data_IF_451960603891
#
_entry.id   IF_451960603891
#
_cell.length_a   1.000
_cell.length_b   1.000
_cell.length_c   1.000
_cell.angle_alpha   90.00
_cell.angle_beta   90.00
_cell.angle_gamma   90.00
#
_symmetry.space_group_name_H-M   'P 1'
#
loop_
_entity.id
_entity.type
_entity.pdbx_description
1 polymer ?
#
# COMPACT_ATOMS: atom_id res chain seq x y z
N UNK A 1 6.31 5.64 -29.41
CA UNK A 1 5.94 3.54 -29.39
C UNK A 1 5.46 3.52 -28.08
N UNK A 2 3.63 2.70 -27.99
CA UNK A 2 3.33 2.37 -26.53
C UNK A 2 4.35 1.52 -25.85
N UNK A 3 4.22 1.78 -24.55
CA UNK A 3 4.77 1.21 -23.80
C UNK A 3 4.21 -0.45 -23.37
N UNK A 4 4.64 -1.26 -23.78
CA UNK A 4 4.44 -2.58 -23.77
C UNK A 4 4.11 -3.15 -22.29
N UNK A 5 3.15 -3.50 -21.45
CA UNK A 5 3.10 -4.30 -20.37
C UNK A 5 3.30 -5.68 -20.18
N UNK A 6 3.87 -6.69 -19.09
CA UNK A 6 4.24 -7.93 -19.17
C UNK A 6 3.16 -8.50 -19.83
N UNK A 7 1.80 -8.38 -19.42
CA UNK A 7 0.53 -9.37 -19.84
C UNK A 7 0.68 -8.89 -21.42
N UNK A 8 0.83 -8.06 -22.19
CA UNK A 8 0.47 -8.07 -23.47
C UNK A 8 2.20 -8.34 -24.27
N UNK A 9 3.19 -8.80 -23.61
CA UNK A 9 4.28 -9.59 -24.54
C UNK A 9 3.97 -11.27 -25.27
N UNK A 10 4.03 -11.29 -25.98
CA UNK A 10 3.76 -12.37 -26.75
C UNK A 10 5.17 -13.22 -27.19
N UNK A 11 4.82 -14.40 -27.05
CA UNK A 11 6.49 -14.91 -27.75
C UNK A 11 6.84 -14.71 -29.29
N UNK A 12 8.24 -14.60 -29.59
CA UNK A 12 8.38 -14.12 -30.78
C UNK A 12 8.13 -12.86 -30.95
N UNK A 13 7.81 -12.10 -30.36
CA UNK A 13 7.91 -10.58 -30.26
C UNK A 13 8.94 -10.07 -29.85
N UNK A 14 9.33 -8.71 -30.95
CA UNK A 14 10.96 -7.76 -30.37
C UNK A 14 9.99 -6.72 -29.64
N UNK A 15 10.44 -6.70 -28.77
CA UNK A 15 9.88 -5.13 -27.88
C UNK A 15 10.73 -3.87 -27.38
N UNK A 16 10.10 -3.11 -26.96
CA UNK A 16 11.22 -1.98 -26.10
C UNK A 16 10.33 -1.33 -25.20
N UNK A 17 10.40 -1.67 -23.88
CA UNK A 17 9.46 -1.03 -23.09
C UNK A 17 9.86 -0.95 -21.75
N UNK A 18 9.51 -0.46 -20.47
CA UNK A 18 10.05 0.08 -19.49
C UNK A 18 9.64 -1.19 -18.27
N UNK A 19 10.38 -1.47 -17.30
CA UNK A 19 10.12 -2.44 -16.15
C UNK A 19 11.32 -2.29 -14.94
N UNK A 20 10.69 -2.50 -13.81
CA UNK A 20 11.16 -2.53 -12.76
C UNK A 20 12.23 -3.84 -12.23
N UNK A 21 12.94 -3.63 -11.92
CA UNK A 21 14.40 -4.88 -11.49
C UNK A 21 13.60 -5.94 -10.32
N UNK A 22 12.83 -6.64 -10.37
CA UNK A 22 12.77 -7.66 -9.18
C UNK A 22 13.85 -8.27 -8.46
N UNK A 23 14.37 -8.92 -9.42
CA UNK A 23 15.55 -9.85 -9.10
C UNK A 23 16.60 -9.81 -9.32
N UNK A 24 17.59 -9.88 -9.47
CA UNK A 24 18.84 -9.95 -9.88
C UNK A 24 20.04 -10.77 -9.84
N UNK A 25 20.37 -12.01 -10.43
CA UNK A 25 21.21 -13.06 -9.98
C UNK A 25 22.17 -13.63 -11.02
N UNK A 26 23.32 -13.78 -10.81
CA UNK A 26 24.18 -14.40 -11.59
C UNK A 26 23.99 -15.97 -11.24
N UNK A 27 23.57 -16.90 -12.71
CA UNK A 27 23.88 -18.08 -12.60
C UNK A 27 24.59 -18.24 -13.12
N UNK A 28 25.00 -20.15 -13.63
CA UNK A 28 25.73 -20.82 -14.53
C UNK A 28 24.47 -21.98 -15.31
N UNK A 29 24.81 -22.14 -16.37
CA UNK A 29 23.99 -23.00 -17.22
C UNK A 29 25.53 -23.88 -18.05
N UNK A 30 25.55 -24.96 -18.58
CA UNK A 30 26.46 -25.64 -18.95
C UNK A 30 28.15 -24.55 -19.04
N UNK A 31 28.24 -24.32 -18.27
CA UNK A 31 29.91 -23.57 -17.74
C UNK A 31 29.96 -22.36 -17.88
N UNK A 32 29.03 -21.99 -18.44
CA UNK A 32 28.78 -20.36 -19.08
C UNK A 32 27.98 -19.79 -17.80
N UNK A 33 28.46 -18.67 -17.39
CA UNK A 33 27.52 -17.55 -16.90
C UNK A 33 26.74 -16.46 -17.30
N UNK A 34 25.54 -16.37 -16.99
CA UNK A 34 24.48 -15.48 -17.10
C UNK A 34 23.78 -14.77 -16.81
N UNK A 35 23.13 -13.71 -16.73
CA UNK A 35 22.08 -13.32 -15.71
C UNK A 35 20.87 -13.37 -15.76
N UNK A 36 20.42 -13.93 -14.89
CA UNK A 36 18.88 -13.87 -14.55
C UNK A 36 18.13 -13.07 -13.86
N UNK A 37 17.28 -12.14 -14.00
CA UNK A 37 16.71 -11.03 -14.11
C UNK A 37 15.23 -11.55 -13.96
N UNK A 38 14.45 -10.90 -12.64
CA UNK A 38 13.06 -11.00 -12.80
C UNK A 38 12.54 -9.38 -13.26
N UNK A 39 12.04 -9.21 -14.26
CA UNK A 39 11.13 -8.03 -14.33
C UNK A 39 9.80 -7.94 -14.23
N UNK A 40 9.67 -7.09 -13.43
CA UNK A 40 8.21 -6.74 -13.45
C UNK A 40 7.33 -5.69 -13.82
N UNK A 41 6.26 -5.27 -14.13
CA UNK A 41 5.25 -4.01 -13.92
C UNK A 41 4.14 -4.35 -13.37
N UNK A 42 3.14 -3.12 -13.53
CA UNK A 42 1.58 -3.00 -12.24
C UNK A 42 0.91 -4.48 -13.03
N UNK A 43 1.39 -4.96 -14.08
CA UNK A 43 0.44 -6.31 -14.67
C UNK A 43 1.05 -7.77 -14.59
N UNK A 44 2.31 -7.49 -14.13
CA UNK A 44 2.92 -8.90 -13.57
C UNK A 44 4.39 -8.59 -13.66
N UNK A 45 4.86 -9.89 -13.37
CA UNK A 45 6.23 -10.43 -13.54
C UNK A 45 6.43 -11.56 -14.83
N UNK A 46 7.79 -11.47 -15.07
CA UNK A 46 8.74 -12.23 -16.31
C UNK A 46 9.96 -12.52 -16.25
N UNK A 47 10.19 -13.34 -16.12
CA UNK A 47 11.76 -13.91 -16.25
C UNK A 47 12.67 -13.00 -17.60
N UNK A 48 13.61 -12.68 -17.01
CA UNK A 48 14.85 -12.33 -18.58
C UNK A 48 16.34 -12.37 -18.27
N UNK A 49 16.83 -12.85 -19.65
CA UNK A 49 18.21 -13.46 -19.29
C UNK A 49 18.96 -12.71 -20.46
N UNK A 50 20.09 -12.42 -20.06
CA UNK A 50 21.30 -11.84 -20.65
C UNK A 50 22.50 -13.06 -20.43
N UNK A 51 22.65 -13.55 -21.67
CA UNK A 51 23.85 -14.64 -22.02
C UNK A 51 25.18 -14.00 -22.23
N UNK A 52 25.50 -13.07 -22.69
CA UNK A 52 26.74 -12.87 -22.90
C UNK A 52 26.82 -11.41 -22.88
N UNK A 53 27.89 -10.48 -22.66
CA UNK A 53 28.17 -9.43 -22.13
C UNK A 53 27.36 -9.02 -20.79
N UNK A 54 27.05 -10.00 -20.03
CA UNK A 54 26.20 -9.57 -19.25
C UNK A 54 26.81 -8.20 -17.52
N UNK A 55 28.33 -8.17 -17.67
CA UNK A 55 28.76 -7.61 -17.25
C UNK A 55 28.55 -5.87 -17.51
N UNK A 56 29.22 -6.09 -18.69
CA UNK A 56 29.31 -4.33 -19.02
C UNK A 56 27.78 -3.81 -19.27
N UNK A 57 26.81 -4.60 -19.81
CA UNK A 57 25.33 -4.85 -20.18
C UNK A 57 25.03 -3.80 -19.23
N UNK A 58 25.05 -4.96 -18.05
CA UNK A 58 24.07 -4.46 -16.83
C UNK A 58 24.96 -3.75 -15.85
N UNK A 59 26.34 -3.00 -16.21
CA UNK A 59 26.86 -1.97 -15.69
C UNK A 59 25.90 -0.71 -14.96
N UNK A 60 25.56 -0.51 -13.72
CA UNK A 60 24.44 0.65 -13.10
C UNK A 60 23.28 -0.28 -12.83
N UNK A 61 22.68 -1.43 -13.19
CA UNK A 61 21.49 -1.58 -13.20
C UNK A 61 21.75 -2.49 -12.09
N UNK A 62 20.91 -2.09 -10.85
CA UNK A 62 21.08 -2.67 -9.55
C UNK A 62 19.27 -3.31 -9.59
N UNK A 63 19.20 -4.23 -8.62
CA UNK A 63 17.48 -4.66 -7.74
C UNK A 63 17.38 -3.38 -7.67
N UNK A 64 16.14 -2.97 -7.83
CA UNK A 64 14.81 -1.49 -7.65
C UNK A 64 14.91 -0.22 -8.92
N UNK A 65 16.24 -0.82 -9.63
CA UNK A 65 16.35 -0.29 -10.90
C UNK A 65 15.33 0.33 -11.95
N UNK A 66 14.83 0.94 -12.40
CA UNK A 66 13.80 1.01 -13.69
C UNK A 66 14.41 0.74 -14.91
N UNK A 67 14.52 -0.43 -15.50
CA UNK A 67 15.17 -0.56 -16.51
C UNK A 67 14.72 -0.05 -18.04
N UNK A 68 14.72 0.74 -19.13
CA UNK A 68 14.70 0.43 -20.34
C UNK A 68 15.02 -0.87 -20.86
N UNK A 69 14.12 -1.69 -21.64
CA UNK A 69 14.51 -3.15 -22.42
C UNK A 69 14.52 -3.34 -23.54
N UNK A 70 15.49 -3.75 -24.50
CA UNK A 70 14.94 -3.90 -25.97
C UNK A 70 15.51 -5.61 -25.64
N UNK A 71 14.43 -6.11 -26.10
CA UNK A 71 14.27 -7.64 -26.03
C UNK A 71 13.54 -8.51 -27.23
N UNK A 72 13.83 -9.81 -26.98
CA UNK A 72 12.74 -10.63 -27.82
C UNK A 72 11.86 -11.35 -27.06
N UNK A 73 10.78 -11.56 -26.86
CA UNK A 73 9.72 -12.85 -25.80
C UNK A 73 10.62 -14.21 -26.52
N UNK A 74 10.85 -15.19 -26.01
CA UNK A 74 11.01 -16.75 -26.05
C UNK A 74 10.37 -17.61 -25.28
N UNK A 75 9.90 -18.49 -25.62
CA UNK A 75 9.24 -19.91 -24.73
C UNK A 75 10.46 -20.44 -24.23
N UNK A 76 10.79 -20.82 -23.00
CA UNK A 76 11.54 -21.03 -22.31
C UNK A 76 10.68 -22.57 -21.29
N UNK A 77 10.68 -23.44 -21.28
CA UNK A 77 10.22 -25.16 -20.52
C UNK A 77 9.11 -24.11 -20.74
N UNK A 78 7.95 -24.35 -21.90
CA UNK A 78 6.47 -23.68 -22.05
C UNK A 78 6.25 -22.13 -20.92
N UNK A 79 6.66 -21.71 -20.94
CA UNK A 79 7.01 -19.76 -20.25
C UNK A 79 7.72 -19.13 -21.08
N UNK A 80 6.69 -17.93 -20.97
CA UNK A 80 7.50 -16.98 -21.96
C UNK A 80 8.54 -16.02 -21.11
N UNK A 81 9.62 -15.94 -21.70
CA UNK A 81 10.96 -15.21 -20.61
C UNK A 81 11.04 -14.58 -21.63
N UNK A 82 12.30 -13.05 -21.81
CA UNK A 82 12.68 -12.27 -22.23
C UNK A 82 14.11 -12.44 -22.73
N UNK A 83 14.48 -12.78 -23.88
CA UNK A 83 16.10 -12.43 -23.86
C UNK A 83 16.54 -10.92 -24.22
N UNK A 84 17.11 -10.08 -23.32
CA UNK A 84 17.37 -9.20 -23.55
C UNK A 84 18.59 -8.85 -24.31
N UNK A 85 18.36 -7.74 -25.27
CA UNK A 85 19.66 -7.64 -26.16
C UNK A 85 20.46 -5.97 -25.59
N UNK A 86 19.18 -5.38 -25.56
CA UNK A 86 19.92 -3.86 -24.32
C UNK A 86 19.27 -4.09 -23.04
N UNK A 87 19.99 -3.34 -22.86
CA UNK A 87 19.48 -2.68 -21.06
C UNK A 87 20.01 -1.58 -20.79
N UNK A 88 19.43 -0.40 -19.89
CA UNK A 88 19.98 0.99 -19.38
C UNK A 88 18.81 1.54 -18.21
N UNK A 89 19.30 2.13 -17.40
CA UNK A 89 18.70 2.41 -16.04
C UNK A 89 18.01 3.49 -17.05
N UNK A 90 16.55 3.84 -16.63
CA UNK A 90 16.14 4.72 -16.97
C UNK A 90 15.70 5.84 -16.29
N UNK A 91 16.13 7.20 -16.65
CA UNK A 91 16.15 8.40 -16.25
C UNK A 91 14.37 8.62 -14.94
N UNK A 92 14.50 8.93 -14.20
CA UNK A 92 12.92 9.50 -13.62
C UNK A 92 11.69 9.96 -14.11
N UNK A 93 12.07 10.78 -15.14
CA UNK A 93 11.48 12.07 -16.08
C UNK A 93 10.96 10.90 -17.41
N UNK A 94 11.04 9.49 -17.05
CA UNK A 94 11.05 8.57 -18.28
C UNK A 94 9.73 7.75 -17.69
N UNK A 95 9.33 7.71 -16.82
CA UNK A 95 8.62 6.90 -16.51
C UNK A 95 7.19 7.46 -14.71
N UNK A 96 6.37 6.88 -14.84
CA UNK A 96 5.65 7.44 -13.45
C UNK A 96 5.37 5.54 -12.46
N UNK A 97 5.58 5.68 -11.17
CA UNK A 97 5.54 5.15 -10.72
C UNK A 97 4.28 3.90 -10.38
N UNK A 98 3.37 4.64 -11.49
CA UNK A 98 1.93 4.32 -11.56
C UNK A 98 1.92 2.98 -12.72
N UNK A 99 2.86 2.90 -13.28
CA UNK A 99 3.28 1.66 -14.38
C UNK A 99 3.74 0.51 -13.97
N UNK A 100 4.23 0.88 -12.51
CA UNK A 100 5.16 -0.59 -11.70
C UNK A 100 4.26 -0.83 -10.70
N UNK A 101 3.46 -0.45 -10.17
CA UNK A 101 2.91 -0.53 -8.70
C UNK A 101 1.03 -0.62 -8.91
N UNK A 102 0.60 -1.37 -8.19
CA UNK A 102 -0.81 -1.66 -8.36
C UNK A 102 -1.20 -0.09 -7.93
N UNK A 103 -2.33 -0.18 -8.05
CA UNK A 103 -3.12 0.80 -7.43
C UNK A 103 -4.48 0.98 -6.81
N UNK A 104 -5.26 1.31 -6.13
CA UNK A 104 -6.65 1.62 -5.72
C UNK A 104 -7.77 1.46 -7.29
N UNK A 105 -8.74 0.58 -7.62
CA UNK A 105 -9.62 0.97 -7.89
C UNK A 105 -10.37 1.76 -7.82
N UNK A 106 -10.33 2.84 -6.63
CA UNK A 106 -11.12 3.60 -6.41
C UNK A 106 -10.13 4.81 -6.90
N UNK A 107 -11.03 6.15 -7.38
CA UNK A 107 -10.42 7.09 -7.53
C UNK A 107 -9.89 7.91 -6.18
N UNK A 108 -8.33 7.77 -6.33
CA UNK A 108 -7.81 9.39 -5.21
C UNK A 108 -8.09 10.22 -4.83
N UNK A 109 -8.51 10.95 -5.95
CA UNK A 109 -9.42 12.28 -5.55
C UNK A 109 -10.16 12.72 -5.26
N UNK A 110 -11.23 11.44 -5.27
CA UNK A 110 -12.73 11.31 -4.67
C UNK A 110 -12.40 11.02 -3.12
N UNK A 111 -11.41 9.66 -2.97
CA UNK A 111 -11.18 9.52 -1.45
C UNK A 111 -10.62 10.73 -0.80
N UNK A 112 -9.48 11.58 -1.44
CA UNK A 112 -9.48 12.31 -0.71
C UNK A 112 -9.69 13.53 -0.52
N UNK A 113 -10.88 13.58 -1.78
CA UNK A 113 -12.18 14.69 -1.01
C UNK A 113 -13.19 14.67 -0.12
N UNK A 114 -13.46 13.17 -0.10
CA UNK A 114 -13.93 12.67 0.87
C UNK A 114 -13.08 12.54 2.52
N UNK A 115 -12.24 12.31 2.54
CA UNK A 115 -11.13 12.76 3.78
C UNK A 115 -11.23 14.07 4.28
N UNK A 116 -11.15 15.21 3.34
CA UNK A 116 -11.32 16.48 3.51
C UNK A 116 -12.31 16.71 4.24
N UNK A 117 -14.08 16.08 3.47
CA UNK A 117 -15.29 16.52 4.33
C UNK A 117 -15.55 15.73 5.35
N UNK A 118 -14.71 15.02 6.15
CA UNK A 118 -14.95 14.47 7.16
C UNK A 118 -14.12 15.04 7.59
N UNK A 119 -13.17 15.79 7.82
CA UNK A 119 -12.27 16.53 8.45
C UNK A 119 -13.06 17.92 8.44
N UNK A 120 -14.08 18.75 8.00
CA UNK A 120 -14.49 19.27 8.02
C UNK A 120 -15.99 19.44 8.80
N UNK A 121 -16.32 18.37 8.79
CA UNK A 121 -17.85 17.48 9.47
C UNK A 121 -17.36 17.32 10.90
N UNK A 122 -15.83 17.41 11.61
CA UNK A 122 -15.43 17.43 12.84
C UNK A 122 -16.01 19.23 13.47
N UNK A 123 -17.18 18.91 15.02
CA UNK A 123 -17.33 20.40 15.52
C UNK A 123 -16.58 20.77 16.40
N UNK A 124 -15.43 19.76 16.79
CA UNK A 124 -14.55 20.62 18.03
C UNK A 124 -13.71 21.28 17.37
N UNK A 125 -13.54 22.55 17.32
CA UNK A 125 -12.41 23.81 16.22
C UNK A 125 -11.55 23.18 15.82
N UNK A 126 -10.85 22.72 17.40
CA UNK A 126 -9.15 23.19 17.10
C UNK A 126 -9.14 21.59 16.67
N UNK A 127 -9.55 20.24 16.93
CA UNK A 127 -9.15 19.33 16.03
C UNK A 127 -9.81 19.96 14.20
N UNK A 128 -10.99 20.63 14.33
CA UNK A 128 -10.75 20.42 12.62
C UNK A 128 -10.02 21.59 12.19
N UNK A 129 -9.75 22.02 12.78
CA UNK A 129 -8.18 23.16 12.08
C UNK A 129 -7.07 22.35 12.40
N UNK A 130 -6.61 21.36 13.04
CA UNK A 130 -5.39 20.82 12.98
C UNK A 130 -5.51 19.57 11.93
N UNK A 131 -7.24 18.99 11.81
CA UNK A 131 -7.19 17.84 10.64
C UNK A 131 -6.92 18.83 9.12
N UNK A 132 -7.60 19.65 9.11
CA UNK A 132 -7.11 20.73 7.43
C UNK A 132 -6.01 21.17 7.55
N UNK A 133 -5.19 21.66 8.80
CA UNK A 133 -3.64 22.17 8.76
C UNK A 133 -2.75 21.00 8.42
N UNK A 134 -3.29 19.27 8.80
CA UNK A 134 -2.07 18.08 8.26
C UNK A 134 -2.68 17.75 6.67
N UNK A 135 -4.18 18.14 6.30
CA UNK A 135 -4.80 17.36 5.36
C UNK A 135 -4.23 18.44 4.29
N UNK A 136 -4.69 20.11 4.33
CA UNK A 136 -4.45 21.10 3.29
C UNK A 136 -3.22 21.67 3.31
N UNK A 137 -2.19 20.97 3.64
CA UNK A 137 -0.37 20.84 3.50
C UNK A 137 -0.27 20.22 2.07
N UNK A 138 0.19 21.44 1.06
CA UNK A 138 0.63 20.31 -0.11
C UNK A 138 1.64 19.02 0.36
N UNK A 139 2.86 19.01 1.15
CA UNK A 139 3.61 18.46 0.79
C UNK A 139 3.03 17.00 1.66
N UNK A 140 2.21 16.96 2.27
CA UNK A 140 1.40 16.07 2.85
C UNK A 140 0.50 15.66 1.94
N UNK A 141 -0.04 16.26 1.59
CA UNK A 141 -1.33 15.94 0.74
C UNK A 141 -1.13 14.82 -0.86
N UNK A 142 0.08 15.39 -1.02
CA UNK A 142 0.59 14.98 -2.30
C UNK A 142 0.64 13.67 -2.16
N UNK A 143 1.74 13.30 -0.90
CA UNK A 143 2.12 11.96 -0.56
C UNK A 143 0.86 11.18 -0.45
N UNK A 144 -0.14 11.85 0.23
CA UNK A 144 -1.12 11.10 0.73
C UNK A 144 -1.93 10.57 -0.26
N UNK A 145 -1.94 11.32 -1.42
CA UNK A 145 -3.14 10.46 -2.58
C UNK A 145 -1.89 9.38 -2.87
N UNK A 146 -0.83 9.16 -3.01
CA UNK A 146 0.11 7.69 -3.11
C UNK A 146 0.39 6.87 -2.72
N UNK A 147 0.24 7.13 -1.19
CA UNK A 147 1.25 6.17 -0.14
C UNK A 147 0.36 4.64 0.21
N UNK A 148 0.91 3.71 -0.19
CA UNK A 148 0.33 2.30 0.33
C UNK A 148 -0.24 2.67 2.04
N UNK A 149 -1.05 1.71 2.15
CA UNK A 149 -1.54 1.37 3.21
C UNK A 149 -0.64 0.20 4.08
N UNK A 150 0.12 -0.41 3.06
CA UNK A 150 1.25 -1.12 3.78
C UNK A 150 1.93 -1.91 2.77
N UNK A 151 3.05 -2.59 3.50
CA UNK A 151 4.25 -3.20 1.77
C UNK A 151 4.04 -4.45 1.47
N UNK A 152 3.22 -5.47 2.20
CA UNK A 152 2.85 -6.74 1.45
C UNK A 152 1.31 -7.37 1.64
N UNK A 153 0.55 -7.08 2.05
CA UNK A 153 -1.18 -7.18 2.79
C UNK A 153 -1.89 -6.80 2.42
N UNK A 154 -1.99 -5.76 3.04
CA UNK A 154 -3.50 -4.53 2.97
C UNK A 154 -3.01 -3.46 2.55
N UNK A 155 -3.73 -3.10 1.48
CA UNK A 155 -3.86 -1.88 0.54
C UNK A 155 -2.00 -1.67 -0.13
N UNK A 156 -1.54 -2.61 0.04
CA UNK A 156 -0.32 -2.75 -0.75
C UNK A 156 -0.22 -2.03 -2.35
N UNK A 157 -0.58 -0.67 -2.18
CA UNK A 157 -1.10 -0.63 -3.72
C UNK A 157 -0.83 1.28 -3.56
N UNK A 158 -0.65 2.09 -4.45
CA UNK A 158 -1.03 3.11 -4.61
C UNK A 158 -2.54 3.96 -4.08
N UNK A 159 -2.44 4.72 -3.06
CA UNK A 159 -3.91 5.22 -2.63
C UNK A 159 -4.39 4.32 -1.79
N UNK A 160 -3.65 2.93 -1.17
CA UNK A 160 -3.93 2.51 -0.13
C UNK A 160 -4.47 3.08 1.16
N UNK A 161 -3.23 3.96 1.60
CA UNK A 161 -3.24 4.67 2.93
C UNK A 161 -4.82 5.10 3.11
N UNK A 162 -5.04 6.28 1.88
CA UNK A 162 -6.78 6.91 2.02
C UNK A 162 -7.82 5.73 2.19
N UNK A 163 -7.70 4.58 1.23
CA UNK A 163 -8.68 3.98 1.53
C UNK A 163 -8.69 3.07 2.66
N UNK A 164 -7.39 2.53 3.48
CA UNK A 164 -7.63 2.16 4.68
C UNK A 164 -8.14 2.73 5.74
N UNK A 165 -7.80 4.17 5.66
CA UNK A 165 -7.96 5.54 6.62
C UNK A 165 -9.61 5.79 6.59
N UNK A 166 -10.44 5.46 5.31
CA UNK A 166 -11.50 6.15 4.92
C UNK A 166 -12.18 4.66 5.61
N UNK A 167 -12.19 3.74 5.71
CA UNK A 167 -12.45 2.71 6.28
C UNK A 167 -12.51 2.20 7.52
N UNK A 168 -11.60 2.58 8.14
CA UNK A 168 -11.71 2.59 9.52
C UNK A 168 -12.12 3.96 10.05
N UNK A 169 -11.94 5.34 9.38
CA UNK A 169 -13.03 6.13 10.02
C UNK A 169 -14.51 6.21 9.95
N UNK A 170 -15.01 5.27 8.68
CA UNK A 170 -16.16 4.67 8.86
C UNK A 170 -16.71 4.12 9.98
N UNK A 171 -15.78 2.62 10.28
CA UNK A 171 -16.43 2.15 11.39
C UNK A 171 -15.90 2.70 12.65
N UNK A 172 -14.93 3.71 12.89
CA UNK A 172 -14.97 4.53 13.95
C UNK A 172 -16.17 5.67 14.06
N UNK A 173 -17.01 5.72 13.21
CA UNK A 173 -17.96 6.60 12.92
C UNK A 173 -19.16 5.60 13.71
N UNK A 174 -19.42 4.90 12.69
CA UNK A 174 -20.23 3.68 13.76
C UNK A 174 -20.15 2.78 15.25
N UNK A 175 -18.85 2.94 15.71
CA UNK A 175 -18.53 2.45 17.13
C UNK A 175 -19.28 3.75 17.78
N UNK A 176 -18.92 5.04 17.34
CA UNK A 176 -18.94 6.14 18.11
C UNK A 176 -20.87 6.42 18.23
N UNK A 177 -21.58 5.45 17.74
CA UNK A 177 -23.67 5.76 17.24
C UNK A 177 -23.50 4.95 18.61
N UNK A 178 -22.69 3.88 18.70
CA UNK A 178 -23.24 2.70 19.65
C UNK A 178 -22.52 3.30 21.23
N UNK A 179 -21.42 3.22 21.05
CA UNK A 179 -20.77 3.79 22.59
C UNK A 179 -20.69 4.96 22.86
N UNK A 180 -21.77 5.29 23.13
CA UNK A 180 -22.01 7.22 23.78
C UNK A 180 -21.17 8.06 24.50
N UNK A 181 -20.46 6.98 25.12
CA UNK A 181 -19.51 7.74 25.82
C UNK A 181 -18.12 8.27 25.46
N UNK A 182 -18.10 7.31 24.55
CA UNK A 182 -16.92 7.66 23.24
C UNK A 182 -17.46 9.44 22.90
N UNK A 183 -16.14 10.18 22.66
CA UNK A 183 -15.79 11.42 21.87
C UNK A 183 -15.85 11.38 20.81
N UNK A 184 -17.17 11.69 19.85
CA UNK A 184 -17.04 10.87 18.19
C UNK A 184 -15.71 11.97 18.07
N UNK A 185 -15.77 13.01 18.23
CA UNK A 185 -14.69 14.28 17.19
C UNK A 185 -13.24 13.76 17.47
N UNK A 186 -13.39 13.87 18.78
CA UNK A 186 -11.36 12.61 19.23
C UNK A 186 -11.60 11.38 18.81
N UNK A 187 -12.46 10.64 18.40
CA UNK A 187 -12.22 9.34 17.82
C UNK A 187 -12.41 9.36 16.39
N UNK A 188 -12.52 10.34 15.67
CA UNK A 188 -12.73 10.53 14.10
C UNK A 188 -11.53 11.01 13.48
N UNK A 189 -11.09 11.89 14.95
CA UNK A 189 -9.72 12.54 14.27
C UNK A 189 -8.75 11.97 14.83
N UNK A 190 -8.85 10.82 15.38
CA UNK A 190 -8.23 9.72 15.42
C UNK A 190 -7.64 8.98 14.39
N UNK A 191 -8.88 8.74 13.89
CA UNK A 191 -8.97 7.48 12.94
C UNK A 191 -8.87 8.18 11.48
N UNK A 192 -8.71 9.41 11.75
CA UNK A 192 -8.59 10.05 9.99
C UNK A 192 -6.53 10.28 10.59
N UNK A 193 -6.33 10.31 11.36
CA UNK A 193 -4.60 10.71 11.37
C UNK A 193 -3.73 9.83 12.15
N UNK A 194 -4.16 8.02 12.48
CA UNK A 194 -3.47 7.14 13.09
C UNK A 194 -2.76 6.75 12.36
N UNK A 195 -2.44 6.62 11.11
CA UNK A 195 -1.40 6.12 10.09
C UNK A 195 -0.72 7.21 8.85
N UNK A 196 -1.04 8.37 9.17
CA UNK A 196 -0.22 9.70 8.71
C UNK A 196 0.87 9.57 8.44
N UNK A 197 1.87 9.07 9.74
CA UNK A 197 3.55 8.45 9.41
C UNK A 197 3.47 7.76 8.19
N UNK A 198 3.03 6.72 7.67
CA UNK A 198 2.84 6.19 6.49
C UNK A 198 3.71 6.40 5.55
N UNK A 199 2.74 8.10 5.40
CA UNK A 199 3.82 8.72 4.20
C UNK A 199 5.30 9.52 4.40
N UNK A 200 5.63 8.80 5.78
CA UNK A 200 7.38 8.93 6.01
C UNK A 200 7.63 7.54 5.75
N UNK A 201 6.99 6.72 6.45
CA UNK A 201 7.83 5.21 6.85
C UNK A 201 7.97 4.42 5.54
N UNK A 202 7.09 4.86 4.44
CA UNK A 202 7.20 4.02 3.26
C UNK A 202 7.89 5.13 2.29
N UNK A 203 9.07 4.67 1.44
CA UNK A 203 8.88 4.63 -0.08
C UNK A 203 8.46 4.25 -0.59
N UNK A 204 8.28 4.91 -2.00
CA UNK A 204 7.61 4.26 -3.42
C UNK A 204 8.20 4.78 -4.31
N UNK A 205 8.90 4.15 -5.45
CA UNK A 205 9.12 4.67 -6.72
C UNK A 205 8.60 3.43 -7.58
N UNK A 206 9.58 2.02 -7.81
CA UNK A 206 8.66 0.90 -8.80
C UNK A 206 8.28 -0.18 -7.37
N UNK A 207 8.93 0.01 -6.30
CA UNK A 207 8.56 -1.17 -4.98
C UNK A 207 8.33 -0.17 -3.78
N UNK A 208 7.34 -0.88 -3.30
CA UNK A 208 6.96 -0.29 -1.98
C UNK A 208 8.51 -0.73 -0.66
N UNK A 209 9.12 -0.09 -0.21
CA UNK A 209 10.00 -0.28 0.53
C UNK A 209 9.97 0.73 1.80
N UNK A 210 10.74 0.66 3.01
CA UNK A 210 10.92 1.70 4.19
C UNK A 210 12.34 2.25 4.13
N UNK A 211 11.22 3.73 4.08
CA UNK A 211 12.91 4.69 4.30
C UNK A 211 13.49 4.44 5.46
N UNK A 212 14.82 4.89 5.66
CA UNK A 212 15.38 4.59 6.73
C UNK A 212 15.13 5.40 8.18
N UNK A 213 13.97 6.63 8.21
CA UNK A 213 13.64 6.43 9.29
C UNK A 213 12.17 6.31 9.84
N UNK A 214 11.88 5.14 8.76
CA UNK A 214 10.69 4.47 8.66
C UNK A 214 10.94 3.20 9.39
N UNK A 215 12.11 2.52 9.11
CA UNK A 215 13.23 1.35 9.55
C UNK A 215 13.27 1.87 11.24
N UNK A 216 13.38 2.67 11.46
CA UNK A 216 14.45 3.29 12.68
C UNK A 216 13.52 3.98 13.52
N UNK A 217 11.90 4.66 13.74
CA UNK A 217 11.30 5.47 14.16
C UNK A 217 9.56 4.18 14.02
N UNK A 218 9.70 3.69 13.04
CA UNK A 218 7.47 3.45 12.05
C UNK A 218 7.01 4.83 11.87
N UNK A 219 5.95 4.21 11.24
CA UNK A 219 4.90 5.31 10.98
C UNK A 219 4.29 5.66 12.72
N UNK A 220 4.10 5.54 13.77
CA UNK A 220 3.06 5.77 14.75
C UNK A 220 3.76 7.13 15.25
N UNK A 221 5.00 6.56 15.73
CA UNK A 221 6.20 8.07 15.91
C UNK A 221 6.52 9.13 15.10
N UNK A 222 6.49 9.17 13.90
CA UNK A 222 6.30 9.40 12.46
C UNK A 222 5.50 10.11 12.77
N UNK A 223 3.70 9.58 12.66
CA UNK A 223 2.77 10.35 12.65
C UNK A 223 2.18 11.13 13.64
N UNK A 224 2.92 11.20 14.88
CA UNK A 224 2.24 11.68 16.17
C UNK A 224 3.10 13.22 16.18
N UNK A 225 4.61 12.80 15.44
CA UNK A 225 5.53 13.51 14.91
C UNK A 225 5.35 15.15 14.56
N UNK A 226 4.49 14.51 12.94
CA UNK A 226 3.86 15.15 11.98
C UNK A 226 2.69 16.03 12.13
N UNK A 227 1.61 15.13 13.21
CA UNK A 227 0.22 16.15 14.20
C UNK A 227 0.99 17.06 15.10
N UNK A 228 2.02 16.75 16.18
CA UNK A 228 2.59 17.86 16.78
C UNK A 228 2.72 18.97 16.14
N UNK A 229 3.75 19.15 15.43
CA UNK A 229 4.06 20.00 14.47
C UNK A 229 3.43 20.49 14.24
N UNK A 230 2.10 20.28 13.51
CA UNK A 230 0.83 21.07 12.96
C UNK A 230 0.22 21.65 14.09
N UNK A 231 -0.14 20.97 15.11
CA UNK A 231 -1.04 21.07 16.26
C UNK A 231 0.30 22.71 17.10
N UNK A 232 1.55 22.71 17.00
CA UNK A 232 2.25 23.65 17.45
C UNK A 232 1.91 25.13 16.77
N UNK A 233 1.80 24.89 15.44
CA UNK A 233 1.12 26.32 14.57
C UNK A 233 -0.11 27.22 14.96
N UNK A 234 -0.69 26.19 16.27
CA UNK A 234 -2.14 26.48 16.29
C UNK A 234 -1.98 27.10 17.49
N UNK A 235 -2.34 28.35 17.26
CA UNK A 235 -2.35 29.08 18.70
C UNK A 235 -3.75 28.47 19.94
N UNK A 236 -3.59 29.35 20.83
CA UNK A 236 -4.39 28.19 21.93
C UNK A 236 -4.89 27.12 22.13
N UNK A 237 -4.42 25.66 21.41
CA UNK A 237 -4.84 24.75 21.52
C UNK A 237 -4.46 23.79 22.32
N UNK A 238 -5.53 23.37 23.20
CA UNK A 238 -6.21 22.87 24.58
C UNK A 238 -4.81 21.88 24.84
N UNK A 239 -3.70 21.97 26.09
CA UNK A 239 -3.09 20.84 26.32
C UNK A 239 -3.84 19.40 26.46
N UNK A 240 -5.03 19.53 27.35
CA UNK A 240 -6.08 18.03 27.41
C UNK A 240 -6.00 17.35 25.94
N UNK A 241 -6.49 17.59 25.38
CA UNK A 241 -7.18 17.82 24.51
C UNK A 241 -5.74 17.07 23.48
N UNK A 242 -4.99 17.69 23.72
CA UNK A 242 -3.52 17.04 22.61
C UNK A 242 -3.11 15.71 23.47
N UNK A 243 -2.97 15.83 24.87
CA UNK A 243 -2.31 14.68 25.37
C UNK A 243 -3.58 13.41 24.87
N UNK A 244 -4.95 13.69 24.58
CA UNK A 244 -5.84 12.64 24.58
C UNK A 244 -5.42 12.10 22.77
N UNK A 245 -5.40 13.26 21.86
CA UNK A 245 -4.96 12.95 20.86
C UNK A 245 -3.54 12.22 20.67
N UNK A 246 -2.92 12.47 20.92
CA UNK A 246 -1.42 11.99 21.21
C UNK A 246 -1.36 10.80 21.82
N UNK A 247 -2.07 10.35 22.64
CA UNK A 247 -2.40 8.91 22.97
C UNK A 247 -2.82 8.48 22.36
N UNK A 248 -4.13 8.31 21.65
CA UNK A 248 -5.13 7.73 20.56
C UNK A 248 -3.80 7.31 19.27
N UNK A 249 -2.70 8.10 18.86
CA UNK A 249 -1.79 7.69 17.84
C UNK A 249 -1.09 6.93 18.35
N UNK A 250 -0.72 7.20 19.47
CA UNK A 250 0.93 6.16 20.04
C UNK A 250 0.03 4.76 20.81
N UNK A 251 -1.40 4.90 20.72
CA UNK A 251 -1.74 3.54 21.17
C UNK A 251 -2.81 2.50 20.10
N UNK A 252 -2.74 3.15 18.76
CA UNK A 252 -3.66 2.79 18.00
C UNK A 252 -3.62 1.02 17.23
N UNK A 253 -2.07 0.70 17.58
CA UNK A 253 -2.04 -0.88 17.14
C UNK A 253 -2.22 -2.08 18.10
N UNK A 254 -2.46 -1.29 19.27
CA UNK A 254 -3.20 -1.85 20.72
C UNK A 254 -1.78 -2.69 21.57
N UNK A 255 -0.86 -3.10 20.98
CA UNK A 255 -0.06 -4.16 22.03
C UNK A 255 1.46 -3.53 21.55
N UNK A 256 2.66 -3.86 22.42
CA UNK A 256 3.63 -3.28 22.35
C UNK A 256 4.48 -4.62 21.52
N UNK A 257 3.77 -5.62 21.43
CA UNK A 257 4.74 -6.77 20.41
C UNK A 257 3.89 -6.34 19.13
N UNK A 258 3.49 -5.82 18.61
CA UNK A 258 2.95 -5.35 17.19
C UNK A 258 3.73 -3.84 17.16
N UNK A 259 4.32 -3.10 17.48
CA UNK A 259 5.12 -1.90 17.67
C UNK A 259 4.67 -0.62 18.18
N UNK A 260 3.05 -0.64 18.51
CA UNK A 260 2.98 0.06 19.45
C UNK A 260 3.64 0.23 20.51
N UNK A 261 3.81 2.03 20.86
CA UNK A 261 4.99 2.25 22.19
C UNK A 261 3.91 2.28 22.85
N UNK A 262 2.53 2.26 23.13
CA UNK A 262 1.86 2.27 24.49
C UNK A 262 0.31 1.65 24.18
N UNK A 263 -0.06 1.00 24.98
CA UNK A 263 -1.21 0.35 24.81
C UNK A 263 -2.33 1.77 25.15
N UNK A 264 -3.83 1.49 24.48
CA UNK A 264 -5.17 1.99 24.52
C UNK A 264 -5.42 1.64 26.13
N UNK A 265 -5.56 3.38 26.25
CA UNK A 265 -5.89 3.86 27.99
C UNK A 265 -7.26 4.11 27.73
N UNK A 266 -7.88 4.92 26.99
CA UNK A 266 -8.90 5.70 26.83
C UNK A 266 -10.06 5.01 25.61
N UNK A 267 -11.29 4.90 25.78
CA UNK A 267 -12.06 4.63 25.06
C UNK A 267 -12.15 4.59 23.49
N UNK A 268 -11.76 5.88 23.11
CA UNK A 268 -11.76 6.37 21.89
C UNK A 268 -10.52 5.72 21.17
N UNK A 269 -9.32 4.94 22.01
CA UNK A 269 -8.33 4.44 21.61
C UNK A 269 -8.52 3.05 21.49
N UNK A 270 -9.27 2.36 22.29
CA UNK A 270 -9.44 1.21 22.25
C UNK A 270 -10.60 0.66 21.44
N UNK A 271 -10.98 1.93 20.82
CA UNK A 271 -12.22 1.23 20.05
C UNK A 271 -11.44 1.58 18.38
N UNK A 272 -10.13 2.21 18.60
CA UNK A 272 -9.51 2.85 17.02
C UNK A 272 -8.80 1.37 16.51
N UNK A 273 -7.83 1.26 17.87
CA UNK A 273 -7.11 0.10 17.72
C UNK A 273 -8.33 -1.48 17.17
N UNK A 274 -9.43 -1.69 17.14
CA UNK A 274 -9.99 -2.63 17.49
C UNK A 274 -10.79 -2.35 16.06
N UNK A 275 -11.04 -1.37 15.17
CA UNK A 275 -11.49 -0.67 14.18
C UNK A 275 -10.81 -1.08 13.53
N UNK A 276 -9.63 -0.94 13.40
CA UNK A 276 -8.19 -0.79 12.72
C UNK A 276 -7.68 -2.21 12.73
N UNK A 277 -7.65 -2.96 13.57
CA UNK A 277 -7.41 -4.75 13.41
C UNK A 277 -8.52 -5.03 12.59
N UNK A 278 -10.17 -4.66 12.82
CA UNK A 278 -11.29 -5.24 11.61
C UNK A 278 -10.43 -4.72 10.46
N UNK A 279 -10.27 -3.80 10.32
CA UNK A 279 -10.60 -3.23 8.63
C UNK A 279 -9.19 -4.00 7.92
N UNK A 280 -8.17 -4.16 8.78
CA UNK A 280 -7.12 -4.59 8.45
C UNK A 280 -7.59 -6.48 8.13
N UNK A 281 -7.66 -7.12 8.63
CA UNK A 281 -7.84 -8.41 8.52
C UNK A 281 -9.19 -8.98 7.62
N UNK A 282 -10.45 -7.93 7.44
CA UNK A 282 -11.32 -8.20 6.79
C UNK A 282 -11.02 -7.83 5.26
N UNK A 283 -10.01 -7.09 5.06
CA UNK A 283 -9.30 -6.50 3.80
C UNK A 283 -8.58 -7.50 3.19
N UNK A 284 -7.92 -8.79 4.37
CA UNK A 284 -7.11 -9.81 3.72
C UNK A 284 -7.65 -10.79 3.53
N UNK A 285 -9.14 -10.89 3.96
CA UNK A 285 -10.05 -12.29 3.63
C UNK A 285 -10.49 -11.79 2.38
N UNK A 286 -10.89 -10.42 2.04
CA UNK A 286 -11.90 -10.52 1.12
C UNK A 286 -10.78 -10.30 -0.60
N UNK A 287 -9.26 -10.00 -0.40
CA UNK A 287 -8.67 -10.17 -1.06
C UNK A 287 -8.31 -11.75 -1.56
N UNK A 288 -7.95 -12.32 -0.74
CA UNK A 288 -7.99 -13.90 -0.81
C UNK A 288 -9.30 -14.82 -1.42
N UNK A 289 -10.37 -14.47 -0.76
CA UNK A 289 -11.43 -14.66 -1.50
C UNK A 289 -11.70 -14.26 -3.11
N UNK A 290 -11.34 -13.63 -3.31
CA UNK A 290 -11.45 -12.45 -4.76
C UNK A 290 -10.55 -13.59 -5.73
N UNK A 291 -9.32 -13.36 -5.20
CA UNK A 291 -8.13 -13.95 -6.08
C UNK A 291 -8.17 -15.85 -6.13
N UNK A 292 -8.52 -16.17 -4.91
CA UNK A 292 -8.74 -18.20 -5.17
C UNK A 292 -10.17 -18.23 -5.47
N UNK A 293 -11.47 -17.67 -5.08
CA UNK A 293 -12.62 -18.07 -5.08
C UNK A 293 -13.01 -18.22 -6.35
N UNK A 294 -12.23 -17.75 -7.56
CA UNK A 294 -12.49 -18.28 -8.98
C UNK A 294 -12.29 -19.21 -9.86
N UNK A 295 -11.51 -20.12 -8.74
CA UNK A 295 -10.73 -21.14 -9.22
C UNK A 295 -11.83 -22.70 -9.08
N UNK A 296 -12.91 -22.34 -8.10
CA UNK A 296 -13.98 -23.04 -8.20
C UNK A 296 -13.18 -24.05 -7.03
N UNK A 297 -12.39 -23.57 -5.72
CA UNK A 297 -12.16 -24.40 -4.36
C UNK A 297 -13.01 -23.64 -3.81
N UNK A 298 -13.01 -24.87 -2.70
CA UNK A 298 -13.58 -24.56 -1.63
C UNK A 298 -13.15 -23.96 -0.07
N UNK A 299 -11.57 -24.35 -0.49
CA UNK A 299 -10.98 -23.99 0.57
C UNK A 299 -9.55 -22.83 -0.27
N UNK A 300 -8.90 -21.98 0.13
CA UNK A 300 -7.57 -21.28 -0.19
C UNK A 300 -6.22 -22.12 -0.47
N UNK A 301 -5.41 -22.05 -0.71
CA UNK A 301 -4.54 -22.14 -0.08
C UNK A 301 -4.15 -21.49 1.39
N UNK A 302 -2.72 -22.47 1.57
CA UNK A 302 -2.28 -21.48 3.00
C UNK A 302 -2.12 -20.12 2.86
N UNK A 303 -3.01 -19.51 3.89
CA UNK A 303 -2.84 -17.75 4.21
C UNK A 303 -1.44 -17.74 5.15
N UNK A 304 -0.24 -17.58 5.05
CA UNK A 304 0.62 -17.27 5.96
C UNK A 304 0.59 -16.45 6.86
N UNK A 305 0.30 -15.00 6.62
CA UNK A 305 0.15 -13.97 7.34
C UNK A 305 -0.86 -14.50 8.54
N UNK A 306 -1.87 -14.45 7.88
CA UNK A 306 -3.22 -15.28 9.00
C UNK A 306 -2.78 -16.45 9.89
N UNK A 307 -2.37 -17.60 9.31
CA UNK A 307 -1.72 -18.55 9.82
C UNK A 307 -3.12 -19.58 9.55
N UNK A 308 -3.96 -19.47 8.40
CA UNK A 308 -5.05 -20.34 8.29
C UNK A 308 -5.13 -20.43 6.44
N UNK A 309 -6.02 -21.63 6.48
CA UNK A 309 -7.10 -22.10 5.00
C UNK A 309 -7.97 -20.88 5.77
N UNK A 310 -8.71 -20.00 4.47
CA UNK A 310 -9.78 -19.88 4.35
C UNK A 310 -10.96 -20.35 3.76
N UNK A 311 -12.32 -20.39 3.85
CA UNK A 311 -13.34 -21.20 3.56
C UNK A 311 -13.69 -19.86 2.69
N UNK A 312 -13.85 -20.65 1.31
CA UNK A 312 -14.03 -19.79 0.19
C UNK A 312 -15.52 -20.22 -0.35
N UNK A 313 -16.24 -20.97 0.42
CA UNK A 313 -17.49 -21.33 -0.48
C UNK A 313 -17.53 -21.83 -1.55
N UNK A 314 -18.88 -22.67 -1.73
CA UNK A 314 -18.76 -23.23 -3.19
C UNK A 314 -19.56 -22.20 -4.05
N UNK A 315 -19.07 -22.13 -5.41
CA UNK A 315 -18.71 -20.78 -6.56
C UNK A 315 -20.10 -20.11 -6.37
N UNK A 316 -18.91 -18.57 -5.43
CA UNK A 316 -19.87 -17.67 -5.56
C UNK A 316 -21.22 -16.95 -6.52
N UNK A 317 -21.03 -17.13 -7.79
CA UNK A 317 -22.12 -17.03 -8.72
C UNK A 317 -23.38 -17.48 -8.40
N UNK A 318 -23.67 -18.22 -7.59
CA UNK A 318 -24.63 -18.42 -6.27
C UNK A 318 -25.36 -17.19 -6.12
N UNK A 319 -24.63 -16.93 -5.35
CA UNK A 319 -24.87 -15.57 -4.16
C UNK A 319 -25.62 -13.95 -4.90
N UNK A 320 -24.96 -13.90 -6.28
CA UNK A 320 -25.31 -12.88 -7.38
C UNK A 320 -26.55 -12.71 -8.40
N UNK A 321 -26.67 -13.96 -8.51
CA UNK A 321 -28.34 -14.14 -8.86
C UNK A 321 -29.67 -13.93 -8.29
N UNK A 322 -29.44 -14.14 -7.08
CA UNK A 322 -30.55 -14.01 -6.12
C UNK A 322 -31.41 -12.91 -5.80
N UNK A 323 -30.28 -11.62 -6.02
CA UNK A 323 -30.72 -10.66 -5.79
C UNK A 323 -31.06 -9.85 -6.64
N UNK A 324 -31.33 -9.86 -7.85
CA UNK A 324 -32.11 -9.28 -8.92
C UNK A 324 -33.45 -9.66 -9.13
N UNK A 325 -34.10 -10.38 -7.88
CA UNK A 325 -35.35 -11.05 -8.25
C UNK A 325 -36.07 -10.71 -7.23
N UNK A 326 -36.28 -9.72 -6.33
CA UNK A 326 -37.44 -9.22 -5.99
C UNK A 326 -37.52 -7.28 -5.42
#
# INVERSE_FOLDING_TARGET
MAKKTVHELEPGQSFTSFFAVRKKEVKEYDGKPFLLLELGDRTGRIEAVIWERFPEITKGVAKRDVVKVQGTVITYRERPQISIKKIRRAEPSEYDASDFLPESERDRKAMYRCLLEKARGIRNAHLRTLLLRCFEDEAISEKLLEAPGGKLWHHAYLGGLLEHTLGVTALCERAAELYALADRDLLVAGALLHDIGKIVEYEWSTFFDYSDEGRLQGHIVLGEQIVRRKMETIEGFPEELWKQLSHILLSHQGRREFGSPVVPMMLEAIILYYADELDSKAGAFTRVIKKEGAEGNNWSSWVHLIERFIYLGPDADAHSRERTSE
#
